data_IF_865923767870
#
_entry.id   IF_865923767870
#
_cell.length_a   1.000
_cell.length_b   1.000
_cell.length_c   1.000
_cell.angle_alpha   90.00
_cell.angle_beta   90.00
_cell.angle_gamma   90.00
#
_symmetry.space_group_name_H-M   'P 1'
#
loop_
_entity.id
_entity.type
_entity.pdbx_description
1 polymer ?
#
# COMPACT_ATOMS: atom_id res chain seq x y z
N UNK A 1 -13.62 0.39 -14.19
CA UNK A 1 -12.75 0.60 -12.63
C UNK A 1 -11.43 0.07 -12.43
N UNK A 2 -10.78 0.01 -11.50
CA UNK A 2 -9.58 -0.64 -11.36
C UNK A 2 -9.51 -0.99 -10.20
N UNK A 3 -9.35 -2.47 -10.18
CA UNK A 3 -8.58 -3.32 -9.05
C UNK A 3 -7.56 -3.33 -8.66
N UNK A 4 -6.38 -2.86 -7.49
CA UNK A 4 -5.44 -2.83 -7.04
C UNK A 4 -5.47 -3.59 -6.10
N UNK A 5 -4.62 -4.72 -5.91
CA UNK A 5 -4.55 -6.03 -4.58
C UNK A 5 -3.10 -6.28 -4.36
N UNK A 6 -2.87 -6.80 -3.30
CA UNK A 6 -1.71 -7.47 -2.76
C UNK A 6 -1.50 -8.55 -1.82
N UNK A 7 -1.14 -9.23 -1.80
CA UNK A 7 -1.06 -10.83 -1.02
C UNK A 7 0.55 -11.08 0.09
N UNK A 8 0.35 -11.61 1.38
CA UNK A 8 1.37 -11.82 2.25
C UNK A 8 0.70 -13.34 2.41
N UNK A 9 1.69 -14.01 2.08
CA UNK A 9 2.14 -15.52 2.64
C UNK A 9 3.05 -16.01 3.16
N UNK A 10 2.55 -17.46 3.75
CA UNK A 10 3.67 -17.98 4.20
C UNK A 10 4.74 -18.53 3.95
N UNK A 11 4.90 -17.68 2.65
CA UNK A 11 6.82 -18.66 1.67
C UNK A 11 6.80 -18.05 0.46
N UNK A 12 7.59 -18.31 -0.18
CA UNK A 12 7.66 -17.65 -1.44
C UNK A 12 7.48 -19.07 -2.63
N UNK A 13 7.09 -18.47 -3.60
CA UNK A 13 6.66 -19.44 -4.57
C UNK A 13 7.81 -20.32 -5.45
N UNK A 14 7.66 -21.82 -5.02
CA UNK A 14 8.31 -22.33 -5.37
C UNK A 14 8.44 -22.65 -7.07
N UNK A 15 9.33 -22.26 -8.01
CA UNK A 15 8.83 -22.67 -9.42
C UNK A 15 9.21 -24.56 -9.71
N UNK A 16 9.99 -24.50 -8.86
CA UNK A 16 10.42 -26.29 -8.84
C UNK A 16 9.19 -27.19 -8.83
N UNK A 17 7.76 -26.52 -8.18
CA UNK A 17 6.77 -27.39 -7.84
C UNK A 17 5.57 -27.03 -9.05
N UNK A 18 4.45 -28.40 -9.16
CA UNK A 18 3.79 -27.43 -9.62
C UNK A 18 2.98 -26.76 -8.78
N UNK A 19 2.18 -26.12 -9.65
CA UNK A 19 0.96 -25.04 -8.96
C UNK A 19 0.02 -25.64 -7.72
N UNK A 20 -0.28 -26.59 -7.92
CA UNK A 20 -1.34 -27.31 -6.48
C UNK A 20 -0.37 -28.34 -5.98
N UNK A 21 0.92 -28.22 -5.70
CA UNK A 21 1.35 -28.75 -4.73
C UNK A 21 1.34 -28.47 -3.34
N UNK A 22 1.01 -29.10 -2.68
CA UNK A 22 0.56 -28.80 -0.81
C UNK A 22 2.10 -28.37 -0.43
N UNK A 23 3.20 -27.96 -0.74
CA UNK A 23 4.02 -27.04 -0.28
C UNK A 23 4.82 -25.65 -1.39
N UNK A 24 3.66 -25.45 -1.92
CA UNK A 24 3.23 -24.42 -2.97
C UNK A 24 2.87 -22.89 -1.42
N UNK A 25 3.15 -22.25 -1.40
CA UNK A 25 2.93 -20.83 -0.49
C UNK A 25 1.20 -20.69 -0.51
N UNK A 26 0.77 -20.56 1.09
CA UNK A 26 -0.59 -20.36 1.28
C UNK A 26 -0.58 -18.69 1.37
N UNK A 27 -2.20 -18.62 0.63
CA UNK A 27 -2.50 -16.63 1.29
C UNK A 27 -2.85 -16.62 2.74
N UNK A 28 -1.92 -15.77 3.43
CA UNK A 28 -1.63 -15.53 4.61
C UNK A 28 -3.11 -14.00 4.77
N UNK A 29 -2.24 -13.09 3.66
CA UNK A 29 -3.53 -11.74 3.94
C UNK A 29 -3.83 -11.65 2.66
N UNK A 30 -4.84 -10.91 2.38
CA UNK A 30 -5.57 -10.29 0.98
C UNK A 30 -6.17 -9.04 1.13
N UNK A 31 -5.43 -7.96 0.82
CA UNK A 31 -5.89 -6.75 0.59
C UNK A 31 -6.37 -6.28 -0.99
N UNK A 32 -7.32 -5.37 -0.88
CA UNK A 32 -7.76 -4.35 -2.03
C UNK A 32 -8.56 -3.43 -2.52
N UNK A 33 -8.13 -2.62 -3.48
CA UNK A 33 -8.71 -1.31 -3.20
C UNK A 33 -9.38 -1.56 -4.90
N UNK A 34 -10.70 -0.84 -4.66
CA UNK A 34 -11.40 -0.95 -6.34
C UNK A 34 -11.32 0.32 -6.37
N UNK A 35 -10.96 1.34 -7.07
CA UNK A 35 -11.15 2.56 -7.73
C UNK A 35 -11.51 3.16 -9.49
N UNK A 36 -12.35 4.00 -9.20
CA UNK A 36 -12.87 4.85 -10.27
C UNK A 36 -11.29 5.50 -11.28
N UNK A 37 -11.49 5.52 -12.40
CA UNK A 37 -10.82 6.19 -13.15
C UNK A 37 -10.24 7.78 -12.86
N UNK A 38 -10.63 8.24 -11.55
CA UNK A 38 -10.00 9.42 -11.21
C UNK A 38 -9.33 9.22 -9.55
N UNK A 39 -8.84 8.28 -9.36
CA UNK A 39 -7.82 7.90 -8.54
C UNK A 39 -8.73 7.64 -6.60
N UNK A 40 -10.19 7.90 -7.08
CA UNK A 40 -10.93 7.75 -6.01
C UNK A 40 -10.83 6.27 -5.53
N UNK A 41 -11.01 5.69 -4.42
CA UNK A 41 -11.09 4.76 -3.65
C UNK A 41 -12.90 4.26 -3.71
N UNK A 42 -13.48 3.50 -4.45
CA UNK A 42 -14.84 3.71 -3.75
C UNK A 42 -14.91 2.28 -3.00
N UNK A 43 -14.11 1.37 -3.10
CA UNK A 43 -14.12 0.15 -2.37
C UNK A 43 -13.26 -0.43 -1.97
N UNK A 44 -12.79 -0.68 -0.88
CA UNK A 44 -11.80 -1.65 -0.46
C UNK A 44 -12.04 -2.96 0.91
N UNK A 45 -11.25 -4.34 0.83
CA UNK A 45 -10.92 -5.11 1.57
C UNK A 45 -9.55 -5.36 2.38
N UNK A 46 -9.44 -5.40 3.41
CA UNK A 46 -8.41 -6.31 3.97
C UNK A 46 -8.42 -7.03 5.26
N UNK A 47 -7.97 -8.51 4.31
CA UNK A 47 -8.50 -9.28 5.42
C UNK A 47 -7.07 -10.24 5.77
N UNK A 48 -7.07 -11.05 6.82
CA UNK A 48 -5.88 -11.94 7.27
C UNK A 48 -6.65 -13.19 7.35
N UNK A 49 -6.12 -14.02 7.06
CA UNK A 49 -6.68 -15.61 6.17
C UNK A 49 -6.58 -16.46 7.35
N UNK A 50 -7.68 -17.08 7.63
CA UNK A 50 -7.53 -18.09 9.20
C UNK A 50 -6.98 -19.37 8.70
N UNK A 51 -6.21 -19.98 9.17
CA UNK A 51 -5.29 -21.47 8.64
C UNK A 51 -6.36 -22.94 9.12
N UNK A 52 -7.18 -22.62 10.03
CA UNK A 52 -8.00 -23.92 10.60
C UNK A 52 -8.89 -24.81 9.11
N UNK A 53 -9.37 -23.81 7.94
CA UNK A 53 -9.57 -24.75 6.96
C UNK A 53 -8.56 -25.20 5.93
N UNK A 54 -7.84 -24.72 5.96
CA UNK A 54 -6.74 -25.77 5.15
C UNK A 54 -5.40 -25.39 6.15
N UNK A 55 -5.04 -26.13 6.96
CA UNK A 55 -3.94 -26.21 7.92
C UNK A 55 -2.74 -25.85 7.12
N UNK A 56 -2.13 -24.63 7.66
CA UNK A 56 -0.98 -24.31 6.99
C UNK A 56 -0.31 -23.77 8.34
N UNK A 57 1.20 -23.69 8.22
CA UNK A 57 1.66 -22.47 9.86
C UNK A 57 2.27 -21.61 9.08
N UNK A 58 2.13 -20.57 9.61
CA UNK A 58 3.38 -19.45 9.41
C UNK A 58 4.41 -18.96 9.89
N UNK A 59 5.59 -19.26 9.04
CA UNK A 59 7.01 -19.84 9.95
C UNK A 59 7.36 -18.17 10.32
N UNK A 60 8.39 -18.25 11.14
CA UNK A 60 8.55 -17.11 11.64
C UNK A 60 9.86 -16.64 10.59
N UNK A 61 9.92 -16.54 9.83
CA UNK A 61 10.86 -15.58 8.32
C UNK A 61 9.95 -14.59 7.63
N UNK A 62 7.97 -15.96 8.19
CA UNK A 62 7.61 -14.82 7.08
C UNK A 62 6.50 -13.70 7.88
N UNK A 63 6.53 -13.89 9.26
CA UNK A 63 5.94 -13.67 10.36
C UNK A 63 6.74 -12.73 10.60
N UNK A 64 8.20 -12.05 10.35
CA UNK A 64 8.98 -11.43 10.73
C UNK A 64 8.96 -10.07 9.46
N UNK A 65 8.33 -10.58 8.08
CA UNK A 65 8.07 -9.99 7.33
C UNK A 65 6.94 -9.16 7.06
N UNK A 66 5.65 -9.66 7.52
CA UNK A 66 4.10 -8.99 7.52
C UNK A 66 4.03 -8.79 8.73
N UNK A 67 4.14 -9.33 10.35
CA UNK A 67 3.76 -9.24 11.26
C UNK A 67 2.56 -10.13 11.49
N UNK A 68 2.46 -10.80 10.44
CA UNK A 68 1.06 -11.62 11.50
C UNK A 68 1.84 -13.08 11.58
N UNK A 69 1.57 -13.43 12.56
CA UNK A 69 1.70 -14.87 13.50
C UNK A 69 0.83 -15.93 13.13
N UNK A 70 0.74 -16.88 13.69
CA UNK A 70 -0.48 -17.86 13.13
C UNK A 70 -1.48 -18.05 14.03
N UNK A 71 -0.89 -17.46 15.55
CA UNK A 71 -1.84 -17.38 16.41
C UNK A 71 -3.21 -16.20 15.71
N UNK A 72 -2.45 -15.11 15.41
CA UNK A 72 -3.23 -13.53 15.46
C UNK A 72 -3.91 -13.95 13.93
N UNK A 73 -3.55 -14.78 13.07
CA UNK A 73 -3.91 -14.97 11.54
C UNK A 73 -5.52 -16.73 11.93
N UNK A 74 -5.07 -16.97 13.24
CA UNK A 74 -6.64 -18.07 13.87
C UNK A 74 -7.30 -17.36 14.67
N UNK A 75 -6.95 -16.14 15.06
CA UNK A 75 -7.82 -15.25 15.87
C UNK A 75 -8.80 -14.13 15.70
N UNK A 76 -7.70 -13.73 14.40
CA UNK A 76 -8.53 -12.31 13.60
C UNK A 76 -8.85 -12.68 12.21
N UNK A 77 -8.08 -13.69 11.76
CA UNK A 77 -8.35 -14.03 10.57
C UNK A 77 -10.16 -14.24 9.94
N UNK A 78 -10.66 -14.44 8.80
CA UNK A 78 -11.03 -14.92 8.22
C UNK A 78 -11.20 -16.52 7.16
N UNK A 79 -12.42 -16.87 6.51
CA UNK A 79 -12.21 -18.05 6.08
C UNK A 79 -11.55 -17.72 4.64
N UNK A 80 -10.62 -18.37 3.89
CA UNK A 80 -9.94 -18.29 2.91
C UNK A 80 -11.15 -17.82 1.60
N UNK A 81 -12.11 -19.03 1.85
CA UNK A 81 -12.93 -18.79 0.92
C UNK A 81 -14.05 -17.55 0.92
N UNK A 82 -14.36 -17.15 2.29
CA UNK A 82 -15.47 -15.86 2.35
C UNK A 82 -14.42 -14.94 1.63
N UNK A 83 -12.64 -14.56 2.18
CA UNK A 83 -12.31 -13.36 1.68
C UNK A 83 -11.98 -13.88 0.06
N UNK A 84 -12.15 -14.75 -0.78
CA UNK A 84 -11.70 -14.91 -1.76
C UNK A 84 -13.33 -14.29 -2.74
N UNK A 85 -14.25 -15.21 -2.20
CA UNK A 85 -15.90 -14.60 -2.47
C UNK A 85 -16.02 -12.83 -3.20
N UNK A 86 -15.35 -12.26 -1.83
CA UNK A 86 -15.67 -10.70 -1.44
C UNK A 86 -14.62 -10.41 -2.64
N UNK A 87 -13.42 -10.97 -2.68
CA UNK A 87 -12.37 -10.29 -3.87
C UNK A 87 -13.06 -10.39 -4.79
N UNK A 88 -13.95 -11.65 -5.39
CA UNK A 88 -14.37 -12.01 -6.72
C UNK A 88 -15.44 -11.08 -7.12
N UNK A 89 -16.17 -10.58 -6.04
CA UNK A 89 -17.30 -9.51 -6.23
C UNK A 89 -16.66 -8.02 -6.90
N UNK A 90 -15.38 -7.77 -6.21
CA UNK A 90 -14.64 -6.59 -6.54
C UNK A 90 -13.95 -6.45 -8.08
N UNK A 91 -14.00 -7.71 -8.28
CA UNK A 91 -12.88 -8.28 -9.45
C UNK A 91 -14.10 -8.26 -10.72
N UNK A 92 -14.69 -8.97 -9.94
CA UNK A 92 -16.14 -8.65 -11.33
C UNK A 92 -16.43 -7.23 -11.64
N UNK A 93 -16.54 -6.10 -11.12
CA UNK A 93 -16.47 -4.61 -11.10
C UNK A 93 -15.18 -4.27 -11.80
N UNK A 94 -13.93 -4.54 -12.08
CA UNK A 94 -13.01 -4.14 -13.03
C UNK A 94 -12.76 -4.41 -14.05
N UNK A 95 -11.94 -3.89 -15.19
CA UNK A 95 -11.91 -3.90 -16.03
C UNK A 95 -10.30 -4.30 -16.30
N UNK A 96 -9.49 -4.00 -15.08
CA UNK A 96 -8.27 -3.82 -15.16
C UNK A 96 -7.58 -4.17 -13.46
N UNK A 97 -6.75 -5.17 -13.62
CA UNK A 97 -5.85 -5.40 -12.27
C UNK A 97 -4.48 -5.43 -12.32
N UNK A 98 -4.21 -4.95 -10.80
CA UNK A 98 -3.14 -3.86 -10.73
C UNK A 98 -2.26 -4.99 -9.18
N UNK A 99 -0.77 -4.99 -9.63
CA UNK A 99 -0.10 -5.33 -8.38
C UNK A 99 1.16 -4.76 -8.67
N UNK A 100 1.83 -4.78 -7.48
CA UNK A 100 3.64 -4.35 -7.61
C UNK A 100 3.80 -5.65 -7.54
N UNK A 101 4.77 -6.55 -8.72
CA UNK A 101 5.16 -7.60 -9.38
C UNK A 101 3.83 -8.56 -8.80
N UNK A 102 3.10 -8.11 -10.08
CA UNK A 102 1.57 -9.16 -10.15
C UNK A 102 1.48 -10.69 -10.30
N UNK A 103 3.00 -10.96 -11.04
CA UNK A 103 2.76 -12.42 -11.50
C UNK A 103 2.78 -13.05 -10.00
N UNK A 104 3.68 -12.92 -9.03
CA UNK A 104 3.57 -13.76 -7.83
C UNK A 104 2.17 -13.46 -7.25
N UNK A 105 1.42 -12.13 -7.18
CA UNK A 105 0.38 -12.09 -6.47
C UNK A 105 -1.23 -13.41 -7.28
N UNK A 106 -0.72 -12.93 -8.30
CA UNK A 106 -1.22 -13.82 -9.38
C UNK A 106 -1.14 -15.00 -9.26
N UNK A 107 -0.18 -15.77 -9.26
CA UNK A 107 0.12 -17.29 -8.99
C UNK A 107 -0.66 -17.49 -7.15
N UNK A 108 -0.22 -17.11 -6.11
CA UNK A 108 -0.85 -17.13 -5.19
C UNK A 108 -2.56 -16.83 -5.51
N UNK A 109 -3.29 -16.77 -5.45
CA UNK A 109 -4.69 -15.99 -5.68
C UNK A 109 -5.04 -17.38 -6.68
N UNK A 110 -4.78 -17.36 -7.57
CA UNK A 110 -5.14 -18.21 -8.49
C UNK A 110 -5.21 -19.82 -8.12
N UNK A 111 -4.18 -20.16 -6.87
CA UNK A 111 -4.19 -21.40 -6.37
C UNK A 111 -5.05 -21.31 -5.47
N UNK A 112 -5.02 -19.86 -4.62
CA UNK A 112 -6.19 -20.32 -3.73
C UNK A 112 -7.84 -20.25 -3.78
N UNK A 113 -7.86 -19.86 -5.02
CA UNK A 113 -8.89 -20.13 -6.02
C UNK A 113 -9.61 -21.53 -6.42
N UNK A 114 -8.58 -22.16 -7.14
CA UNK A 114 -8.30 -23.72 -7.45
C UNK A 114 -8.41 -24.43 -5.81
N UNK A 115 -8.19 -23.78 -4.76
CA UNK A 115 -8.01 -25.42 -3.59
C UNK A 115 -9.49 -25.14 -3.20
N UNK A 116 -10.53 -24.12 -3.34
CA UNK A 116 -12.01 -24.19 -3.58
C UNK A 116 -12.77 -24.34 -4.43
N UNK A 117 -12.38 -24.95 -5.65
CA UNK A 117 -12.92 -25.48 -6.95
C UNK A 117 -13.90 -23.92 -7.29
N UNK A 118 -13.31 -22.64 -7.13
CA UNK A 118 -13.84 -21.67 -8.00
C UNK A 118 -12.85 -20.99 -8.79
N UNK A 119 -14.04 -20.37 -9.84
CA UNK A 119 -13.72 -19.97 -11.02
C UNK A 119 -12.66 -18.55 -10.57
N UNK A 120 -11.74 -18.32 -11.06
CA UNK A 120 -10.91 -17.20 -10.93
C UNK A 120 -11.03 -16.60 -12.29
N UNK A 121 -11.88 -15.39 -12.72
CA UNK A 121 -11.94 -14.80 -14.01
C UNK A 121 -11.39 -13.57 -13.82
N UNK A 122 -10.07 -13.83 -14.79
CA UNK A 122 -9.09 -12.40 -14.35
C UNK A 122 -9.98 -11.26 -15.93
N UNK A 123 -9.95 -10.27 -15.28
CA UNK A 123 -9.90 -8.70 -16.40
C UNK A 123 -9.25 -8.90 -17.58
N UNK A 124 -9.82 -8.37 -18.49
CA UNK A 124 -8.47 -8.71 -20.03
C UNK A 124 -7.43 -7.51 -19.40
N UNK A 125 -7.26 -6.56 -18.86
CA UNK A 125 -6.30 -5.91 -18.33
C UNK A 125 -5.37 -6.03 -17.26
N UNK A 126 -4.17 -6.35 -17.38
CA UNK A 126 -3.66 -6.76 -16.09
C UNK A 126 -2.32 -5.83 -16.19
N UNK A 127 -1.76 -4.76 -15.07
CA UNK A 127 -0.81 -4.33 -15.08
C UNK A 127 0.68 -4.44 -13.90
N UNK A 128 1.40 -4.38 -13.82
CA UNK A 128 2.62 -4.35 -12.93
C UNK A 128 3.42 -3.47 -12.63
N UNK A 129 2.95 -2.96 -11.60
CA UNK A 129 4.05 -1.29 -11.37
C UNK A 129 4.99 -1.58 -11.36
N UNK A 130 5.54 -2.63 -10.65
CA UNK A 130 7.34 -2.96 -10.54
C UNK A 130 7.67 -3.48 -11.88
N UNK A 131 7.43 -3.78 -13.11
CA UNK A 131 7.46 -3.67 -14.33
C UNK A 131 7.69 -2.28 -14.70
N UNK A 132 5.96 -1.64 -14.56
CA UNK A 132 6.05 -0.43 -15.10
C UNK A 132 7.09 1.18 -14.90
N UNK A 133 7.78 0.33 -13.41
CA UNK A 133 8.61 1.51 -12.94
C UNK A 133 10.14 1.18 -13.52
N UNK A 134 10.49 0.04 -13.83
CA UNK A 134 11.51 -0.19 -13.97
C UNK A 134 12.41 0.39 -15.14
N UNK A 135 11.35 0.55 -16.13
CA UNK A 135 12.51 1.63 -17.39
C UNK A 135 12.45 2.99 -16.80
N UNK A 136 11.57 3.59 -16.05
CA UNK A 136 11.65 5.27 -16.26
C UNK A 136 12.44 5.20 -14.90
N UNK A 137 12.46 4.44 -13.68
CA UNK A 137 13.92 4.32 -12.37
C UNK A 137 14.99 4.28 -12.54
N UNK A 138 15.64 2.81 -13.66
CA UNK A 138 16.72 2.78 -14.30
C UNK A 138 17.74 2.48 -13.12
N UNK A 139 16.86 1.47 -12.18
CA UNK A 139 18.25 1.28 -11.01
C UNK A 139 19.15 0.19 -11.78
N UNK A 140 20.66 -0.14 -11.24
CA UNK A 140 21.45 -0.45 -11.80
C UNK A 140 21.12 -2.08 -11.14
N UNK A 141 21.36 -2.91 -12.16
CA UNK A 141 21.20 -4.04 -11.97
C UNK A 141 22.47 -4.98 -11.10
N UNK A 142 22.53 -6.30 -10.69
CA UNK A 142 23.94 -6.80 -10.77
C UNK A 142 24.92 -7.11 -12.24
N UNK A 143 23.82 -7.10 -13.19
CA UNK A 143 24.30 -7.56 -14.78
C UNK A 143 23.93 -6.11 -15.48
N UNK A 144 24.15 -6.37 -16.89
CA UNK A 144 23.95 -5.40 -18.05
C UNK A 144 22.43 -4.76 -17.92
N UNK A 145 21.55 -5.11 -17.41
CA UNK A 145 20.09 -5.17 -17.07
C UNK A 145 19.29 -4.37 -15.70
N UNK A 146 18.30 -3.51 -15.94
CA UNK A 146 17.97 -2.88 -14.69
C UNK A 146 17.29 -3.36 -13.65
N UNK A 147 17.73 -3.41 -12.46
CA UNK A 147 17.08 -4.69 -11.52
C UNK A 147 15.57 -3.98 -11.10
N UNK A 148 14.71 -4.89 -11.34
CA UNK A 148 13.37 -4.65 -10.70
C UNK A 148 13.23 -4.20 -9.52
N UNK A 149 12.31 -2.76 -9.29
CA UNK A 149 12.32 -1.64 -7.97
C UNK A 149 11.83 -2.53 -7.40
N UNK A 150 11.71 -2.42 -5.72
CA UNK A 150 10.89 -2.87 -4.73
C UNK A 150 9.80 -1.67 -4.93
N UNK A 151 8.68 -1.92 -3.53
CA UNK A 151 7.59 -1.47 -3.83
C UNK A 151 8.21 0.45 -2.80
N UNK A 152 8.95 0.03 -2.50
CA UNK A 152 9.52 1.28 -1.14
C UNK A 152 10.60 1.87 -2.12
N UNK A 153 11.34 1.38 -3.28
CA UNK A 153 11.99 2.24 -3.88
C UNK A 153 11.28 2.91 -4.77
N UNK A 154 10.04 2.65 -5.08
CA UNK A 154 9.56 2.85 -6.48
C UNK A 154 8.74 4.38 -5.16
N UNK A 155 8.14 4.00 -4.38
CA UNK A 155 7.70 5.12 -3.91
C UNK A 155 8.44 6.49 -3.22
N UNK A 156 9.98 5.77 -2.59
CA UNK A 156 10.52 6.90 -2.77
C UNK A 156 11.10 7.75 -3.81
N UNK A 157 11.45 7.03 -5.24
CA UNK A 157 11.58 7.23 -6.13
C UNK A 157 10.61 8.69 -6.78
N UNK A 158 9.52 8.37 -6.54
CA UNK A 158 8.76 9.26 -7.16
C UNK A 158 7.83 10.18 -6.09
N UNK A 159 8.21 9.76 -4.93
CA UNK A 159 7.62 11.02 -4.39
C UNK A 159 8.63 11.79 -3.28
N UNK A 160 9.84 11.09 -2.90
CA UNK A 160 10.83 12.02 -2.46
C UNK A 160 10.86 11.45 -0.99
N UNK A 161 9.88 10.75 -0.61
CA UNK A 161 9.45 10.41 0.69
C UNK A 161 9.71 9.11 0.94
N UNK A 162 10.05 8.22 2.00
CA UNK A 162 9.91 6.44 2.30
C UNK A 162 8.53 6.32 3.02
N UNK A 163 7.86 5.08 3.34
CA UNK A 163 6.96 4.92 3.97
C UNK A 163 6.85 3.94 4.97
N UNK A 164 6.23 3.55 6.26
CA UNK A 164 6.97 3.00 7.33
C UNK A 164 5.49 1.68 7.21
N UNK A 165 5.18 0.60 7.71
CA UNK A 165 3.93 -0.43 7.42
C UNK A 165 4.46 -0.72 6.03
N UNK A 166 5.64 -1.20 5.44
CA UNK A 166 5.54 -1.91 4.54
C UNK A 166 5.30 -3.11 4.92
N UNK A 167 4.25 -4.23 4.33
CA UNK A 167 4.43 -5.55 4.10
C UNK A 167 3.20 -5.61 5.14
N UNK A 168 2.47 -4.50 5.42
CA UNK A 168 1.13 -4.34 5.41
C UNK A 168 0.01 -4.35 4.10
N UNK A 169 -0.14 -5.89 3.95
CA UNK A 169 -0.93 -5.49 2.61
C UNK A 169 -2.21 -4.50 1.88
N UNK A 170 -2.70 -4.02 2.70
CA UNK A 170 -3.30 -2.86 2.36
C UNK A 170 -2.50 -1.24 2.47
N UNK A 171 -1.33 -1.17 3.66
CA UNK A 171 -0.44 -0.07 3.00
C UNK A 171 -0.07 -0.10 2.08
N UNK A 172 0.22 -1.61 1.21
CA UNK A 172 0.97 -1.94 -0.23
C UNK A 172 0.55 -1.40 -1.45
N UNK A 173 -0.96 -2.11 -1.37
CA UNK A 173 -2.19 -1.83 -1.92
C UNK A 173 -1.87 -0.24 -2.25
N UNK A 174 -2.30 0.68 -1.28
CA UNK A 174 -2.28 2.01 -1.44
C UNK A 174 -1.27 2.59 -2.15
N UNK A 175 0.14 2.16 -1.35
CA UNK A 175 1.25 2.63 -1.95
C UNK A 175 1.80 2.57 -3.67
N UNK A 176 0.96 1.27 -4.47
CA UNK A 176 0.69 0.55 -5.48
C UNK A 176 -0.38 1.21 -6.06
N UNK A 177 -1.45 1.71 -5.94
CA UNK A 177 -2.02 2.83 -6.76
C UNK A 177 -1.73 4.23 -6.75
N UNK A 178 -1.11 4.43 -5.20
CA UNK A 178 -0.23 5.85 -5.75
C UNK A 178 1.06 6.16 -6.62
N UNK A 179 1.56 5.02 -6.90
CA UNK A 179 2.48 4.99 -7.85
C UNK A 179 2.00 4.62 -9.08
N UNK A 180 1.02 3.99 -9.67
CA UNK A 180 0.20 3.74 -10.94
C UNK A 180 -0.40 4.96 -11.05
N UNK A 181 -1.13 5.86 -10.86
CA UNK A 181 -1.71 7.15 -10.92
C UNK A 181 -0.50 7.94 -11.36
N UNK A 182 0.59 8.06 -10.39
CA UNK A 182 1.65 8.96 -11.28
C UNK A 182 2.45 8.86 -11.91
N UNK A 183 2.51 7.39 -12.32
CA UNK A 183 2.84 7.09 -13.18
C UNK A 183 2.41 7.28 -14.80
N UNK A 184 0.75 7.33 -14.65
CA UNK A 184 0.01 7.46 -15.77
C UNK A 184 -0.14 8.96 -16.17
N UNK A 185 -0.58 9.44 -14.92
CA UNK A 185 -0.23 10.98 -15.22
C UNK A 185 1.28 11.61 -15.59
N UNK A 186 2.24 10.81 -15.37
CA UNK A 186 3.47 11.26 -16.53
C UNK A 186 3.47 11.01 -17.36
N UNK A 187 2.50 9.92 -18.16
CA UNK A 187 2.62 9.41 -19.50
C UNK A 187 1.45 10.53 -20.27
N UNK A 188 0.73 11.17 -19.48
CA UNK A 188 -0.17 12.28 -20.24
C UNK A 188 0.30 13.67 -19.75
N UNK A 189 0.74 13.41 -19.25
CA UNK A 189 1.81 15.03 -19.43
C UNK A 189 2.97 15.35 -20.52
N UNK A 190 3.45 14.07 -21.06
CA UNK A 190 3.90 13.84 -22.17
C UNK A 190 3.31 14.72 -23.38
N UNK A 191 2.53 14.32 -23.22
CA UNK A 191 1.15 15.49 -24.29
C UNK A 191 1.32 17.12 -23.75
N UNK A 192 2.03 17.41 -24.02
CA UNK A 192 2.58 19.15 -23.60
C UNK A 192 2.28 19.82 -22.46
N UNK A 193 3.53 20.09 -21.56
CA UNK A 193 2.48 20.79 -20.40
C UNK A 193 1.85 21.85 -20.43
N UNK A 194 0.39 21.76 -20.11
CA UNK A 194 0.39 23.01 -19.71
C UNK A 194 0.85 23.00 -18.55
N UNK A 195 1.42 23.93 -17.66
CA UNK A 195 1.73 23.83 -16.47
C UNK A 195 1.16 24.40 -15.73
N UNK A 196 0.74 23.64 -14.84
CA UNK A 196 -0.03 24.03 -13.30
C UNK A 196 0.63 24.82 -12.60
N UNK A 197 0.05 25.99 -12.44
CA UNK A 197 1.48 27.33 -12.41
C UNK A 197 1.90 26.81 -10.97
N UNK A 198 3.17 27.31 -10.85
CA UNK A 198 3.56 26.68 -9.39
C UNK A 198 3.36 27.34 -8.51
N UNK A 199 2.42 28.07 -8.82
CA UNK A 199 1.76 29.42 -7.67
C UNK A 199 0.24 28.88 -7.41
N UNK A 200 -0.23 28.09 -8.27
CA UNK A 200 -1.04 27.43 -7.45
C UNK A 200 -1.20 26.19 -6.58
N UNK A 201 0.23 25.29 -6.73
CA UNK A 201 0.54 24.42 -5.92
C UNK A 201 1.06 24.95 -4.85
N UNK A 202 2.07 26.10 -4.73
CA UNK A 202 2.53 26.86 -3.36
C UNK A 202 1.55 27.13 -2.89
N UNK A 203 0.31 27.97 -3.46
CA UNK A 203 -0.98 28.15 -2.54
C UNK A 203 -1.54 27.05 -2.06
N UNK A 204 -1.89 25.76 -2.21
CA UNK A 204 -2.93 24.97 -1.86
C UNK A 204 -1.90 24.21 -0.67
N UNK A 205 -0.84 24.10 -0.75
CA UNK A 205 0.50 23.58 0.35
C UNK A 205 0.55 24.66 1.02
N UNK A 206 0.69 25.77 0.72
CA UNK A 206 1.21 26.92 1.79
C UNK A 206 0.05 27.06 2.80
N UNK A 207 -1.14 26.95 2.21
CA UNK A 207 -2.06 27.20 3.28
C UNK A 207 -2.54 25.91 3.93
N UNK A 208 -2.46 24.94 3.85
CA UNK A 208 -2.30 23.75 4.72
C UNK A 208 -0.93 23.61 5.75
N UNK A 209 0.04 24.01 5.25
CA UNK A 209 1.08 23.64 6.52
C UNK A 209 0.70 25.39 7.49
N UNK A 210 0.64 26.39 6.42
CA UNK A 210 0.27 27.71 7.55
C UNK A 210 -0.24 27.31 8.70
N UNK A 211 -1.44 26.55 7.94
CA UNK A 211 -2.20 25.84 9.64
C UNK A 211 -2.34 25.05 10.45
N UNK A 212 -1.64 24.11 9.82
CA UNK A 212 -0.62 23.12 11.07
C UNK A 212 -0.06 23.56 11.81
N UNK A 213 1.28 24.25 11.49
CA UNK A 213 2.35 25.55 11.91
C UNK A 213 1.48 26.33 13.15
N UNK A 214 0.62 27.22 12.37
CA UNK A 214 0.31 28.04 13.52
C UNK A 214 -0.79 27.50 14.81
N UNK A 215 -1.34 26.26 14.00
CA UNK A 215 -2.12 25.41 15.41
C UNK A 215 -0.81 24.96 16.02
N UNK A 216 0.12 24.37 15.56
CA UNK A 216 1.26 23.66 16.62
C UNK A 216 1.46 24.69 17.68
N UNK A 217 1.97 26.21 17.04
CA UNK A 217 2.61 26.86 17.97
C UNK A 217 1.60 27.62 18.89
N UNK A 218 0.12 27.78 18.33
CA UNK A 218 -1.15 27.78 19.21
C UNK A 218 -1.16 26.81 20.74
N UNK A 219 -0.62 25.68 20.70
CA UNK A 219 -0.95 25.04 21.21
C UNK A 219 -0.76 25.33 22.59
N UNK A 220 -1.56 25.07 23.88
CA UNK A 220 -0.93 24.85 24.96
C UNK A 220 -0.23 23.26 25.42
N UNK A 221 1.19 23.93 25.69
CA UNK A 221 1.77 22.35 25.81
C UNK A 221 2.04 22.31 27.27
N UNK A 222 1.63 23.04 28.31
CA UNK A 222 0.98 22.78 29.97
C UNK A 222 0.00 21.42 29.87
N UNK A 223 -1.16 21.49 29.24
CA UNK A 223 -1.89 20.50 29.05
C UNK A 223 -1.42 18.93 28.28
N UNK A 224 -0.39 19.15 27.42
CA UNK A 224 0.05 18.00 27.33
C UNK A 224 0.61 16.38 27.80
N UNK A 225 0.07 15.19 27.65
CA UNK A 225 0.92 14.30 27.77
C UNK A 225 2.49 14.22 27.83
N UNK A 226 3.39 13.27 28.77
CA UNK A 226 4.93 13.49 28.02
C UNK A 226 5.22 13.32 26.30
N UNK A 227 4.20 11.70 26.11
CA UNK A 227 4.40 11.38 25.40
C UNK A 227 3.85 12.35 23.71
N UNK A 228 2.73 13.03 24.19
CA UNK A 228 1.84 13.90 23.17
C UNK A 228 2.75 15.16 22.91
N UNK A 229 3.76 15.30 23.83
CA UNK A 229 4.39 16.86 23.74
C UNK A 229 6.26 16.22 23.21
N UNK A 230 6.57 15.16 23.40
CA UNK A 230 7.53 14.59 22.28
C UNK A 230 7.31 14.19 21.00
N UNK A 231 5.94 13.76 20.73
CA UNK A 231 5.20 13.67 19.58
C UNK A 231 5.08 15.13 18.65
N UNK A 232 4.48 15.99 19.51
CA UNK A 232 4.20 17.60 18.72
C UNK A 232 6.12 18.12 18.44
N UNK A 233 6.61 18.26 19.79
CA UNK A 233 7.99 18.02 19.00
C UNK A 233 8.82 17.61 18.15
N UNK A 234 8.86 16.42 17.90
CA UNK A 234 9.53 15.47 16.62
C UNK A 234 8.83 15.97 15.35
N UNK A 235 7.37 16.48 15.09
CA UNK A 235 6.95 17.30 14.06
C UNK A 235 7.63 18.63 14.03
N UNK A 236 7.37 19.51 14.89
CA UNK A 236 8.18 20.75 14.69
C UNK A 236 9.24 20.99 14.34
N UNK A 237 9.99 20.06 14.76
CA UNK A 237 11.68 19.41 14.57
C UNK A 237 11.94 19.11 13.18
N UNK A 238 10.60 18.26 12.31
CA UNK A 238 10.62 18.02 10.59
C UNK A 238 10.23 18.96 10.27
N UNK A 239 9.07 20.27 10.54
CA UNK A 239 9.09 21.61 10.14
C UNK A 239 10.16 22.25 9.80
N UNK A 240 11.02 22.30 11.00
CA UNK A 240 11.90 23.35 10.99
C UNK A 240 12.98 22.87 10.04
N UNK A 241 12.90 21.80 9.75
CA UNK A 241 14.09 21.12 9.05
C UNK A 241 14.26 20.80 7.38
N UNK A 242 12.96 21.16 6.48
CA UNK A 242 12.92 20.89 5.65
C UNK A 242 11.74 22.33 4.49
N UNK A 243 12.67 22.99 4.12
CA UNK A 243 12.18 24.20 3.50
C UNK A 243 11.13 24.48 2.93
N UNK A 244 10.75 23.13 2.44
CA UNK A 244 9.40 23.02 1.36
C UNK A 244 8.34 22.07 1.72
N UNK A 245 8.38 20.48 2.16
CA UNK A 245 7.95 19.69 2.30
C UNK A 245 7.63 18.87 3.29
N UNK A 246 6.80 18.38 4.05
CA UNK A 246 6.64 17.33 4.92
C UNK A 246 5.31 16.81 5.05
N UNK A 247 5.17 15.47 4.60
CA UNK A 247 4.13 15.09 4.47
C UNK A 247 3.81 14.05 5.43
N UNK A 248 2.54 13.99 6.28
CA UNK A 248 2.79 13.41 8.11
C UNK A 248 2.02 12.38 7.19
N UNK A 249 2.45 11.17 8.16
CA UNK A 249 1.69 10.02 7.84
C UNK A 249 0.12 10.28 8.18
N UNK A 250 -0.93 9.58 7.75
CA UNK A 250 -2.31 9.79 7.77
C UNK A 250 -2.53 9.66 9.64
N UNK A 251 -2.12 8.21 10.06
CA UNK A 251 -1.64 8.14 11.23
C UNK A 251 -0.86 9.19 12.23
N UNK A 252 0.08 10.28 11.66
CA UNK A 252 0.46 11.15 12.49
C UNK A 252 -0.19 12.18 12.42
N UNK A 253 -1.25 12.48 11.32
CA UNK A 253 -2.02 13.53 10.93
C UNK A 253 -3.38 13.34 11.79
N UNK A 254 -3.52 11.79 11.88
CA UNK A 254 -4.99 11.81 13.23
C UNK A 254 -4.34 11.79 14.17
N UNK A 255 -3.18 11.46 14.77
CA UNK A 255 -2.80 12.12 16.24
C UNK A 255 -2.67 13.58 16.15
N UNK A 256 -2.11 14.13 15.66
CA UNK A 256 -2.80 15.45 15.54
C UNK A 256 -4.44 16.17 16.10
N UNK A 257 -4.72 15.48 14.97
CA UNK A 257 -6.36 16.26 15.03
C UNK A 257 -6.91 15.37 16.43
N UNK A 258 -6.56 14.13 16.61
CA UNK A 258 -7.04 13.46 18.54
C UNK A 258 -6.44 14.59 19.48
N UNK A 259 -4.99 15.20 19.37
CA UNK A 259 -4.55 16.08 19.86
C UNK A 259 -5.07 17.47 20.42
N UNK A 260 -5.71 17.72 18.88
CA UNK A 260 -6.05 19.33 18.91
C UNK A 260 -7.44 19.01 19.83
N UNK A 261 -8.80 17.79 19.43
CA UNK A 261 -9.61 17.70 19.65
C UNK A 261 -9.67 17.63 21.01
N UNK A 262 -8.94 17.13 21.85
CA UNK A 262 -8.51 17.40 23.25
C UNK A 262 -8.12 18.29 23.90
N UNK A 263 -7.33 19.02 23.45
CA UNK A 263 -6.62 20.10 24.15
C UNK A 263 -6.90 21.49 23.06
N UNK A 264 -7.64 21.76 22.14
CA UNK A 264 -7.46 22.39 20.83
C UNK A 264 -9.28 22.97 21.75
N UNK A 265 -8.99 24.52 22.72
CA UNK A 265 -9.97 25.37 22.75
C UNK A 265 -10.12 26.71 21.49
#
# INVERSE_FOLDING_TARGET
>A
MILFFDTETNGLWRRDLKSDHSDQPYLVSLAAQLCDNKEKVVSQISFRIQPSHIPFDIPKEASDIHGITTEEAESTGVPMKLALEVFSELLGRADTLIAHNTAFDLQIIERAFNVFHMKFKKPDNIFCTMMMAKDQMKLQGKYKDYKFPKLQECHKFFFNVGYHDWHDALTDVNVCRMIYFHMMNLKIENVSPREIPNELLKKIEGEKYKNLTSFLKSMDTTKLNTWELEFCNSVIEKLNKSEEHILLSNKQHQVLVNIHKKHGQ
#
